data_IF_391366463833
#
_entry.id   IF_391366463833
#
_cell.length_a   1.000
_cell.length_b   1.000
_cell.length_c   1.000
_cell.angle_alpha   90.00
_cell.angle_beta   90.00
_cell.angle_gamma   90.00
#
_symmetry.space_group_name_H-M   'P 1'
#
loop_
_entity.id
_entity.type
_entity.pdbx_description
1 polymer ?
#
# COMPACT_ATOMS: atom_id res chain seq x y z
N UNK A 1 15.87 6.85 0.17
CA UNK A 1 14.87 6.41 0.57
C UNK A 1 14.67 5.08 -1.27
N UNK A 2 15.24 5.92 -2.15
CA UNK A 2 14.52 5.28 -2.95
C UNK A 2 15.60 4.02 -3.58
N UNK A 3 16.44 3.96 -3.13
CA UNK A 3 17.66 3.12 -3.11
C UNK A 3 16.56 1.58 -2.09
N UNK A 4 15.66 1.98 -1.90
CA UNK A 4 15.46 0.80 -0.30
C UNK A 4 14.20 0.27 -0.98
N UNK A 5 13.42 0.58 -1.65
CA UNK A 5 12.19 0.62 -2.26
C UNK A 5 12.80 -0.33 -3.65
N UNK A 6 13.59 0.22 -4.69
CA UNK A 6 14.53 -0.51 -5.38
C UNK A 6 14.88 -2.16 -5.38
N UNK A 7 15.07 -1.94 -3.89
CA UNK A 7 16.45 -3.15 -3.82
C UNK A 7 14.81 -4.12 -3.71
N UNK A 8 13.90 -3.50 -2.44
CA UNK A 8 12.97 -4.88 -2.10
C UNK A 8 12.23 -5.24 -3.66
N UNK A 9 11.98 -4.21 -4.23
CA UNK A 9 11.11 -4.42 -5.89
C UNK A 9 11.41 -6.09 -6.55
N UNK A 10 13.19 -5.92 -6.31
CA UNK A 10 14.26 -6.86 -6.94
C UNK A 10 14.03 -7.98 -6.37
N UNK A 11 14.00 -8.00 -4.68
CA UNK A 11 14.16 -8.99 -3.93
C UNK A 11 12.52 -9.39 -4.09
N UNK A 12 11.61 -9.27 -4.48
CA UNK A 12 10.39 -9.78 -4.35
C UNK A 12 9.63 -9.39 -5.79
N UNK A 13 9.87 -10.09 -6.47
CA UNK A 13 9.86 -10.12 -8.31
C UNK A 13 8.54 -10.52 -8.61
N UNK A 14 7.25 -10.93 -7.78
CA UNK A 14 5.95 -11.17 -7.66
C UNK A 14 5.34 -10.50 -7.05
N UNK A 15 5.37 -9.42 -6.46
CA UNK A 15 4.87 -8.04 -5.95
C UNK A 15 4.90 -7.05 -6.78
N UNK A 16 3.76 -6.37 -6.92
CA UNK A 16 3.99 -5.09 -7.82
C UNK A 16 3.98 -4.03 -6.59
N UNK A 17 5.28 -3.23 -7.40
CA UNK A 17 5.85 -1.78 -6.01
C UNK A 17 5.56 -0.99 -7.26
N UNK A 18 4.59 -0.07 -6.82
CA UNK A 18 3.93 1.30 -7.28
C UNK A 18 4.62 2.95 -6.81
N UNK A 19 4.95 3.81 -7.20
CA UNK A 19 4.92 4.48 -7.14
C UNK A 19 4.29 5.95 -7.41
N UNK A 20 3.72 6.41 -6.85
CA UNK A 20 2.38 7.36 -7.24
C UNK A 20 3.11 9.21 -6.54
N UNK A 21 2.68 10.05 -7.43
CA UNK A 21 3.03 11.31 -7.37
C UNK A 21 2.05 11.88 -6.80
N UNK A 22 1.89 11.93 -5.42
CA UNK A 22 0.39 12.65 -4.58
C UNK A 22 0.18 14.01 -4.91
N UNK A 23 1.32 15.02 -5.89
CA UNK A 23 0.75 16.38 -6.25
C UNK A 23 0.16 15.89 -7.39
N UNK A 24 0.02 15.64 -8.01
CA UNK A 24 0.05 15.35 -9.18
C UNK A 24 -1.73 14.43 -9.64
N UNK A 25 -1.89 13.25 -8.19
CA UNK A 25 -2.83 12.74 -8.01
C UNK A 25 -3.55 13.55 -6.44
N UNK A 26 -3.92 14.48 -6.54
CA UNK A 26 -4.31 14.75 -5.23
C UNK A 26 -5.95 14.29 -4.88
N UNK A 27 -6.53 13.65 -5.73
CA UNK A 27 -7.70 12.72 -5.20
C UNK A 27 -7.03 11.53 -4.71
N UNK A 28 -6.24 10.76 -5.23
CA UNK A 28 -5.72 9.73 -4.49
C UNK A 28 -4.90 10.30 -2.86
N UNK A 29 -3.94 11.21 -3.00
CA UNK A 29 -3.68 11.89 -1.24
C UNK A 29 -5.14 12.34 -0.76
N UNK A 30 -5.83 12.58 -1.00
CA UNK A 30 -6.96 13.06 -0.53
C UNK A 30 -7.88 11.41 0.64
N UNK A 31 -8.20 10.52 -0.60
CA UNK A 31 -8.38 9.17 -0.42
C UNK A 31 -8.08 8.61 0.81
N UNK A 32 -6.33 8.36 0.63
CA UNK A 32 -5.75 7.36 1.46
C UNK A 32 -5.33 8.90 2.77
N UNK A 33 -5.33 9.63 3.03
CA UNK A 33 -4.72 10.99 3.74
C UNK A 33 -3.47 10.75 3.67
N UNK A 34 -3.06 11.03 2.64
CA UNK A 34 -1.43 10.97 2.42
C UNK A 34 -0.65 12.32 2.96
N UNK A 35 -1.05 12.94 4.22
CA UNK A 35 -0.80 13.91 4.58
C UNK A 35 0.69 14.38 4.82
N UNK A 36 1.55 12.82 4.80
CA UNK A 36 3.50 12.89 5.25
C UNK A 36 3.86 12.38 4.34
N UNK A 37 5.07 12.30 3.40
CA UNK A 37 5.50 11.95 2.52
C UNK A 37 6.75 11.40 2.96
N UNK A 38 7.34 10.15 3.21
CA UNK A 38 6.35 9.08 1.71
C UNK A 38 5.54 8.41 2.73
N UNK A 39 4.73 7.83 1.92
CA UNK A 39 3.77 7.18 2.93
C UNK A 39 3.41 5.96 1.75
N UNK A 40 3.62 4.68 2.85
CA UNK A 40 3.41 3.01 2.04
C UNK A 40 2.04 2.68 2.31
N UNK A 41 1.27 2.12 1.24
CA UNK A 41 -0.12 1.55 1.60
C UNK A 41 0.39 0.54 0.30
N UNK A 42 -0.26 -1.16 1.59
CA UNK A 42 0.08 -2.41 0.99
C UNK A 42 -1.19 -2.50 1.00
N UNK A 43 -1.31 -2.94 -0.49
CA UNK A 43 -2.47 -4.24 -1.06
C UNK A 43 -2.75 -5.44 -1.36
N UNK A 44 -3.44 -6.56 -0.52
CA UNK A 44 -3.40 -8.24 -0.98
C UNK A 44 -4.67 -8.21 -1.18
N UNK A 45 -4.76 -8.43 -2.72
CA UNK A 45 -6.24 -9.05 -3.37
C UNK A 45 -6.83 -7.53 -3.59
N UNK A 46 -6.41 -6.53 -3.52
CA UNK A 46 -7.23 -5.45 -3.67
C UNK A 46 -7.71 -4.85 -2.60
N UNK A 47 -7.32 -5.22 -1.09
CA UNK A 47 -7.43 -4.43 0.15
C UNK A 47 -6.78 -4.24 0.77
N UNK A 48 -6.82 -3.01 1.11
CA UNK A 48 -5.69 -2.40 2.05
C UNK A 48 -5.82 -3.04 3.83
N UNK A 49 -4.21 -3.38 3.58
CA UNK A 49 -3.73 -4.27 4.39
C UNK A 49 -3.23 -3.91 5.36
N UNK A 50 -2.16 -2.74 5.10
CA UNK A 50 -2.09 -1.77 6.15
C UNK A 50 -1.13 -0.35 5.27
N UNK A 51 -1.13 0.58 5.78
CA UNK A 51 -0.37 1.88 5.83
C UNK A 51 0.70 2.46 6.78
N UNK A 52 1.67 3.18 6.26
CA UNK A 52 2.33 3.46 7.39
C UNK A 52 3.04 5.41 6.27
N UNK A 53 3.48 6.23 7.37
CA UNK A 53 4.32 7.19 7.00
C UNK A 53 5.85 7.33 7.33
N UNK A 54 6.69 7.76 6.71
CA UNK A 54 7.81 8.42 7.56
C UNK A 54 8.92 7.64 6.59
N UNK A 55 10.24 8.41 6.85
CA UNK A 55 11.10 7.30 6.20
C UNK A 55 12.19 6.48 6.69
N UNK A 56 11.32 5.28 6.89
CA UNK A 56 12.08 4.04 7.80
C UNK A 56 11.75 2.78 6.79
N UNK A 57 13.13 2.47 5.98
CA UNK A 57 14.02 1.78 5.49
C UNK A 57 13.51 0.63 6.53
N UNK A 58 13.97 0.02 7.33
CA UNK A 58 13.37 -1.01 8.40
C UNK A 58 11.95 -1.53 8.49
N UNK A 59 11.04 -0.15 8.43
CA UNK A 59 10.07 -0.74 9.00
C UNK A 59 8.91 -1.40 7.37
N UNK A 60 9.55 -0.39 6.68
CA UNK A 60 9.32 -0.96 5.27
C UNK A 60 9.34 -2.21 4.81
N UNK A 61 10.60 -2.99 5.58
CA UNK A 61 10.63 -4.49 5.17
C UNK A 61 10.25 -5.33 6.05
N UNK A 62 10.18 -4.60 7.52
CA UNK A 62 9.52 -5.55 8.50
C UNK A 62 8.24 -5.69 8.09
N UNK A 63 7.13 -4.63 6.99
CA UNK A 63 6.13 -5.13 6.51
C UNK A 63 5.82 -5.40 5.79
N UNK A 64 6.77 -5.83 5.11
CA UNK A 64 6.52 -6.55 3.29
C UNK A 64 7.09 -8.37 4.40
N UNK A 65 8.02 -8.13 5.18
CA UNK A 65 7.92 -9.55 5.72
C UNK A 65 6.71 -10.29 6.11
N UNK A 66 6.13 -9.02 7.27
CA UNK A 66 5.25 -9.46 7.95
C UNK A 66 3.83 -10.07 7.09
N UNK A 67 3.59 -9.07 5.74
CA UNK A 67 2.76 -9.06 4.88
C UNK A 67 2.94 -10.60 4.04
N UNK A 68 4.22 -10.88 3.74
CA UNK A 68 4.57 -12.34 2.82
C UNK A 68 4.38 -13.75 3.77
N UNK A 69 4.64 -13.71 5.40
CA UNK A 69 4.30 -14.36 5.98
C UNK A 69 3.05 -14.99 6.02
N UNK A 70 2.20 -13.65 7.11
CA UNK A 70 1.01 -13.76 7.16
C UNK A 70 -0.30 -13.48 6.34
N UNK A 71 0.28 -13.34 4.94
CA UNK A 71 -0.79 -13.27 3.67
C UNK A 71 -2.66 -11.99 4.30
N UNK A 72 -3.02 -12.14 3.72
CA UNK A 72 -3.92 -10.95 4.04
C UNK A 72 -4.55 -11.16 5.67
N UNK A 73 -4.95 -10.55 6.01
CA UNK A 73 -5.64 -10.49 7.32
C UNK A 73 -7.19 -10.83 7.21
N UNK A 74 -7.57 -12.24 8.11
CA UNK A 74 -8.97 -12.38 7.96
C UNK A 74 -9.99 -11.12 7.73
N UNK A 75 -10.32 -10.89 6.81
CA UNK A 75 -11.47 -10.30 6.72
C UNK A 75 -12.33 -9.24 7.70
N UNK A 76 -12.70 -10.18 9.09
CA UNK A 76 -13.26 -9.43 10.03
C UNK A 76 -11.93 -8.24 10.64
N UNK A 77 -11.22 -8.43 10.66
CA UNK A 77 -10.32 -7.30 10.96
C UNK A 77 -10.20 -5.61 10.48
N UNK A 78 -10.87 -6.11 9.13
CA UNK A 78 -11.12 -4.35 8.30
C UNK A 78 -12.43 -3.97 8.30
N UNK A 79 -13.25 -4.48 9.53
CA UNK A 79 -14.41 -3.82 9.43
C UNK A 79 -14.00 -2.66 10.20
N UNK A 80 -13.70 -1.59 9.32
CA UNK A 80 -14.24 -0.12 9.69
C UNK A 80 -15.30 -0.46 10.56
N UNK A 81 -15.91 0.29 11.65
CA UNK A 81 -17.16 0.38 12.59
C UNK A 81 -18.04 1.30 11.73
N UNK A 82 -17.24 2.24 10.29
CA UNK A 82 -18.42 2.30 9.48
C UNK A 82 -18.72 1.64 8.04
N UNK A 83 -18.18 0.24 8.35
CA UNK A 83 -19.37 -0.67 7.45
C UNK A 83 -18.73 -0.67 5.72
N UNK A 84 -17.66 0.19 5.60
CA UNK A 84 -16.75 -0.03 4.10
C UNK A 84 -16.03 -0.72 4.17
N UNK A 85 -16.96 -1.68 2.90
CA UNK A 85 -15.71 -2.77 2.57
C UNK A 85 -15.13 -2.24 1.36
N UNK A 86 -13.79 -1.55 1.51
CA UNK A 86 -13.16 -0.93 0.20
C UNK A 86 -12.82 -1.79 -0.97
N UNK A 87 -14.09 -2.22 -1.61
CA UNK A 87 -13.65 -2.62 -2.77
C UNK A 87 -12.83 -1.68 -3.95
N UNK A 88 -11.63 -2.24 -4.23
CA UNK A 88 -10.82 -1.51 -5.00
C UNK A 88 -11.16 -2.24 -6.61
N UNK A 89 -11.58 -1.48 -7.47
CA UNK A 89 -12.33 -1.80 -8.66
C UNK A 89 -10.98 -1.06 -8.96
N UNK A 90 -10.08 -2.25 -9.96
CA UNK A 90 -9.41 -1.49 -10.82
C UNK A 90 -9.91 -0.73 -12.05
N UNK A 91 -9.17 0.68 -12.28
CA UNK A 91 -9.53 1.20 -13.23
C UNK A 91 -9.77 0.74 -14.61
N UNK A 92 -10.79 0.44 -15.14
CA UNK A 92 -10.21 -0.07 -16.45
C UNK A 92 -10.11 1.12 -17.58
N UNK A 93 -8.59 0.81 -18.15
CA UNK A 93 -8.15 0.89 -19.05
C UNK A 93 -9.07 1.02 -20.02
N UNK A 94 -9.69 1.99 -20.89
CA UNK A 94 -10.68 2.48 -21.90
C UNK A 94 -8.99 2.53 -23.11
N UNK A 95 -9.30 1.64 -23.66
CA UNK A 95 -8.03 1.83 -25.02
C UNK A 95 -8.04 2.98 -25.79
#
# INVERSE_FOLDING_TARGET
MRAEFEVLAKAYPTWVFLRADIVQLPGVARRWAATRVPCYIFFWKGVEETQFAGASGRKLREVLEDCSLLGPAPAAAHADPAGRVRDWKMPKNEA
#
